data_IF_389446533386
#
_entry.id   IF_389446533386
#
_cell.length_a   1.000
_cell.length_b   1.000
_cell.length_c   1.000
_cell.angle_alpha   90.00
_cell.angle_beta   90.00
_cell.angle_gamma   90.00
#
_symmetry.space_group_name_H-M   'P 1'
#
loop_
_entity.id
_entity.type
_entity.pdbx_description
1 polymer ?
#
# COMPACT_ATOMS: atom_id res chain seq x y z
N UNK A 1 19.30 6.53 -29.06
CA UNK A 1 18.25 6.59 -29.19
C UNK A 1 17.37 6.66 -27.44
N UNK A 2 16.44 7.53 -27.48
CA UNK A 2 15.22 7.17 -26.70
C UNK A 2 14.94 5.64 -26.36
N UNK A 3 14.75 4.96 -25.32
CA UNK A 3 13.72 4.15 -25.68
C UNK A 3 11.94 4.49 -26.39
N UNK A 4 11.23 5.26 -26.35
CA UNK A 4 10.48 5.99 -27.17
C UNK A 4 11.22 5.86 -28.76
N UNK A 5 11.55 6.10 -29.19
CA UNK A 5 12.61 6.33 -30.44
C UNK A 5 12.40 4.66 -30.99
N UNK A 6 12.89 3.78 -30.23
CA UNK A 6 12.96 2.36 -30.26
C UNK A 6 12.08 1.55 -30.28
N UNK A 7 10.84 2.00 -29.50
CA UNK A 7 9.76 1.62 -29.64
C UNK A 7 8.95 1.56 -30.79
N UNK A 8 9.12 3.43 -31.07
CA UNK A 8 8.57 3.53 -32.86
C UNK A 8 8.74 2.90 -33.53
N UNK A 9 10.42 2.53 -33.58
CA UNK A 9 11.17 1.79 -35.24
C UNK A 9 10.67 0.33 -34.96
N UNK A 10 10.17 -0.26 -34.01
CA UNK A 10 9.63 -1.44 -33.75
C UNK A 10 8.02 -1.38 -34.50
N UNK A 11 7.77 -0.47 -34.31
CA UNK A 11 6.28 -0.59 -34.46
C UNK A 11 6.11 -0.55 -36.11
N UNK A 12 7.04 0.27 -37.04
CA UNK A 12 7.62 0.61 -38.51
C UNK A 12 7.66 -1.09 -38.96
N UNK A 13 8.18 -1.94 -38.26
CA UNK A 13 8.61 -3.02 -38.82
C UNK A 13 6.94 -4.15 -39.46
N UNK A 14 5.90 -3.64 -38.53
CA UNK A 14 5.29 -4.53 -38.81
C UNK A 14 3.90 -3.93 -40.11
N UNK A 15 3.07 -4.88 -40.22
CA UNK A 15 2.10 -4.15 -41.23
C UNK A 15 0.87 -3.58 -40.56
N UNK A 16 0.00 -2.84 -41.61
CA UNK A 16 -1.45 -2.67 -41.13
C UNK A 16 -1.98 -3.31 -40.66
N UNK A 17 -2.46 -4.78 -41.11
CA UNK A 17 -3.27 -5.62 -40.55
C UNK A 17 -2.49 -5.78 -39.01
N UNK A 18 -1.29 -6.32 -39.16
CA UNK A 18 -1.00 -7.03 -37.61
C UNK A 18 -0.99 -5.36 -36.95
N UNK A 19 -0.72 -4.12 -37.41
CA UNK A 19 -0.82 -3.12 -36.08
C UNK A 19 -2.30 -2.96 -35.32
N UNK A 20 -3.71 -3.63 -35.96
CA UNK A 20 -4.49 -3.38 -35.23
C UNK A 20 -4.47 -4.00 -34.01
N UNK A 21 -3.74 -5.80 -34.07
CA UNK A 21 -3.77 -6.51 -33.16
C UNK A 21 -2.22 -6.06 -31.87
N UNK A 22 -1.15 -5.42 -32.68
CA UNK A 22 -0.40 -4.62 -31.72
C UNK A 22 -0.98 -3.43 -30.89
N UNK A 23 -1.86 -2.77 -31.68
CA UNK A 23 -2.38 -1.41 -30.70
C UNK A 23 -3.52 -2.10 -29.78
N UNK A 24 -4.06 -3.27 -29.64
CA UNK A 24 -4.70 -3.88 -28.66
C UNK A 24 -4.19 -4.31 -27.61
N UNK A 25 -2.73 -5.20 -27.69
CA UNK A 25 -2.16 -5.61 -27.26
C UNK A 25 -1.11 -4.42 -25.98
N UNK A 26 -0.83 -3.35 -26.89
CA UNK A 26 -0.25 -2.26 -26.20
C UNK A 26 -1.19 -1.48 -25.33
N UNK A 27 -2.70 -1.13 -25.89
CA UNK A 27 -3.48 -0.95 -24.90
C UNK A 27 -3.94 -1.50 -23.31
N UNK A 28 -3.94 -2.99 -23.80
CA UNK A 28 -4.10 -4.11 -22.47
C UNK A 28 -2.50 -3.80 -21.55
N UNK A 29 -1.19 -3.72 -22.07
CA UNK A 29 0.05 -3.70 -21.34
C UNK A 29 -0.17 -1.89 -20.63
N UNK A 30 -0.64 -1.10 -21.71
CA UNK A 30 -0.59 0.18 -20.82
C UNK A 30 -1.35 -0.05 -19.46
N UNK A 31 -2.70 -0.65 -19.49
CA UNK A 31 -3.83 -1.10 -18.53
C UNK A 31 -2.80 -1.41 -17.37
N UNK A 32 -2.51 -2.49 -17.91
CA UNK A 32 -2.15 -3.57 -16.91
C UNK A 32 -0.75 -2.80 -15.98
N UNK A 33 0.47 -2.14 -16.37
CA UNK A 33 1.15 -0.80 -16.13
C UNK A 33 0.47 0.07 -15.26
N UNK A 34 -0.20 0.53 -15.23
CA UNK A 34 -1.25 1.78 -14.81
C UNK A 34 -1.81 1.04 -13.29
N UNK A 35 -2.75 -0.18 -13.32
CA UNK A 35 -2.99 -0.77 -12.76
C UNK A 35 -1.98 -1.25 -11.40
N UNK A 36 -0.85 -1.95 -12.02
CA UNK A 36 0.27 -2.35 -11.25
C UNK A 36 0.91 -1.22 -10.57
N UNK A 37 1.17 -0.23 -11.21
CA UNK A 37 1.38 1.41 -10.31
C UNK A 37 0.67 1.29 -9.25
N UNK A 38 -1.03 1.26 -9.66
CA UNK A 38 -2.04 1.90 -8.78
C UNK A 38 -1.93 1.07 -7.46
N UNK A 39 -2.21 -0.45 -7.65
CA UNK A 39 -2.03 -1.71 -6.43
C UNK A 39 -0.70 -1.23 -5.67
N UNK A 40 0.20 -1.30 -6.25
CA UNK A 40 1.47 -1.48 -5.88
C UNK A 40 2.01 0.19 -5.05
N UNK A 41 1.37 1.04 -5.18
CA UNK A 41 1.50 2.14 -4.71
C UNK A 41 -0.05 2.44 -3.78
N UNK A 42 -1.22 1.23 -4.04
CA UNK A 42 -2.14 1.22 -2.49
C UNK A 42 -1.97 0.96 -1.02
N UNK A 43 -1.64 2.32 -0.54
CA UNK A 43 -1.70 2.87 0.80
C UNK A 43 -1.96 2.16 1.35
N UNK A 44 -3.22 1.77 1.42
CA UNK A 44 -4.70 1.95 2.29
C UNK A 44 -4.14 0.31 2.98
N UNK A 45 -4.11 1.07 3.91
CA UNK A 45 -3.88 0.08 5.32
C UNK A 45 -4.67 -1.37 5.04
N UNK A 46 -3.70 -1.89 5.97
CA UNK A 46 -4.74 -3.52 5.76
C UNK A 46 -6.01 -3.33 6.67
N UNK A 47 -6.88 -4.30 6.62
CA UNK A 47 -8.28 -4.32 7.67
C UNK A 47 -8.34 -4.29 9.34
N UNK A 48 -6.90 -4.25 9.61
CA UNK A 48 -7.13 -4.44 11.16
C UNK A 48 -6.52 -3.17 11.25
N UNK A 49 -5.71 -2.59 10.33
CA UNK A 49 -5.43 -1.08 10.68
C UNK A 49 -6.41 -0.59 10.46
N UNK A 50 -7.14 -0.32 9.36
CA UNK A 50 -8.04 0.76 9.20
C UNK A 50 -9.09 0.55 10.59
N UNK A 51 -9.26 -0.79 10.66
CA UNK A 51 -10.40 -0.80 11.90
C UNK A 51 -10.11 -0.30 13.42
N UNK A 52 -8.66 -0.20 13.49
CA UNK A 52 -8.20 0.48 14.56
C UNK A 52 -8.18 2.11 14.66
N UNK A 53 -7.79 2.73 13.34
CA UNK A 53 -8.02 3.82 13.11
C UNK A 53 -9.43 4.63 12.97
N UNK A 54 -10.02 3.60 12.48
CA UNK A 54 -11.38 4.05 12.61
C UNK A 54 -12.06 4.21 14.26
N UNK A 55 -11.67 2.90 15.03
CA UNK A 55 -12.28 3.36 16.75
C UNK A 55 -11.23 4.43 17.26
N UNK A 56 -10.57 4.73 16.79
CA UNK A 56 -9.71 5.97 17.68
C UNK A 56 -9.98 7.71 16.98
N UNK A 57 -10.75 7.49 15.85
CA UNK A 57 -11.81 8.34 15.28
C UNK A 57 -12.74 8.86 15.93
N UNK A 58 -13.69 7.71 16.10
CA UNK A 58 -14.60 7.48 16.84
C UNK A 58 -14.57 7.61 18.16
N UNK A 59 -13.48 7.99 18.76
CA UNK A 59 -13.24 8.54 20.20
C UNK A 59 -13.44 7.04 20.78
N UNK A 60 -13.03 5.52 20.40
CA UNK A 60 -13.11 4.73 21.16
C UNK A 60 -11.32 4.74 21.80
N UNK A 61 -10.92 2.89 21.81
CA UNK A 61 -9.54 2.94 22.27
C UNK A 61 -9.82 3.78 23.97
N UNK A 62 -8.48 3.35 24.76
CA UNK A 62 -8.22 3.86 26.32
C UNK A 62 -7.43 4.85 26.06
N UNK A 63 -8.08 6.08 26.96
CA UNK A 63 -7.00 6.68 26.86
C UNK A 63 -6.43 6.80 28.52
N UNK A 64 -5.73 7.59 28.59
CA UNK A 64 -4.78 7.31 29.57
C UNK A 64 -4.78 8.83 30.54
N UNK A 65 -5.28 9.15 31.72
CA UNK A 65 -5.94 10.15 32.15
C UNK A 65 -5.12 10.36 33.62
N UNK A 66 -4.58 9.35 33.98
CA UNK A 66 -3.26 9.48 35.07
C UNK A 66 -2.03 10.17 35.07
N UNK A 67 -1.79 10.58 36.06
CA UNK A 67 0.56 11.07 35.57
C UNK A 67 1.18 9.84 34.72
N UNK A 68 2.34 10.35 34.43
CA UNK A 68 3.34 9.69 33.67
C UNK A 68 3.91 8.46 34.53
N UNK A 69 4.18 9.11 35.97
CA UNK A 69 4.52 8.56 37.34
C UNK A 69 4.14 7.44 37.46
N UNK A 70 2.46 7.17 37.55
CA UNK A 70 1.37 5.97 37.79
C UNK A 70 1.78 5.35 36.55
N UNK A 71 1.93 5.64 34.96
CA UNK A 71 1.83 4.67 33.92
C UNK A 71 3.21 3.69 34.50
N UNK A 72 4.23 4.48 34.48
CA UNK A 72 5.53 3.48 34.88
C UNK A 72 5.29 2.93 35.93
N UNK A 73 4.95 2.85 37.19
CA UNK A 73 4.65 2.50 38.40
C UNK A 73 3.62 1.11 37.90
N UNK A 74 3.20 1.49 37.00
CA UNK A 74 1.98 -0.28 36.47
C UNK A 74 2.91 -0.84 35.35
N UNK A 75 3.82 -0.58 34.70
CA UNK A 75 4.48 -0.88 33.96
C UNK A 75 5.42 -1.97 34.59
N UNK A 76 6.25 -1.29 36.15
CA UNK A 76 7.28 -1.57 36.84
C UNK A 76 6.26 -2.82 37.54
N UNK A 77 5.26 -2.73 38.01
CA UNK A 77 4.49 -3.83 38.51
C UNK A 77 3.98 -5.26 37.83
N UNK A 78 3.75 -4.74 36.34
CA UNK A 78 3.53 -5.72 35.17
C UNK A 78 4.54 -7.22 35.24
N UNK A 79 5.85 -6.15 34.98
CA UNK A 79 6.86 -6.99 34.26
C UNK A 79 7.10 -7.81 36.02
N UNK A 80 7.12 -7.14 36.69
CA UNK A 80 7.18 -8.19 38.17
C UNK A 80 6.73 -9.60 38.29
N UNK A 81 5.20 -8.61 38.16
CA UNK A 81 4.11 -9.86 37.80
C UNK A 81 4.30 -11.52 36.93
N UNK A 82 5.47 -10.80 35.80
CA UNK A 82 5.27 -12.08 34.93
C UNK A 82 6.30 -12.65 35.46
N UNK A 83 7.52 -12.17 36.11
CA UNK A 83 9.13 -12.82 36.37
C UNK A 83 8.43 -13.93 37.63
N UNK A 84 7.38 -13.83 38.19
CA UNK A 84 6.81 -14.80 39.48
C UNK A 84 6.05 -15.73 38.88
N UNK A 85 5.71 -15.61 37.67
CA UNK A 85 4.97 -17.04 37.14
C UNK A 85 5.71 -18.55 36.28
#
# INVERSE_FOLDING_TARGET
MSNKEQCVALLDEFSEAQLVNVAAMLKTMRQTVAQAIEDEWDETPNATTIAAIEELESGGGERWTGSTADFFAMLDAEDEEEDDA
#
